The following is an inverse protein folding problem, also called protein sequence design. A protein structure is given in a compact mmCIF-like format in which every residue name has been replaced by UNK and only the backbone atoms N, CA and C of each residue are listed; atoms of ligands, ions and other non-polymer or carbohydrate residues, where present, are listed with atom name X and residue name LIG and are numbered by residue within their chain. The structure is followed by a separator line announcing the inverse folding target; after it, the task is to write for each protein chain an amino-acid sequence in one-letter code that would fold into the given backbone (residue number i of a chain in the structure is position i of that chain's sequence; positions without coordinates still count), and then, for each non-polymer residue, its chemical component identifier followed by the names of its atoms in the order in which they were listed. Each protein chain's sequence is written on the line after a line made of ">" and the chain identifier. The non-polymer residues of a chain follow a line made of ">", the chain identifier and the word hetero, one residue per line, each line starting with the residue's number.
data_IF_304034994402
#
_entry.id   IF_304034994402
#
_cell.length_a   1.000
_cell.length_b   1.000
_cell.length_c   1.000
_cell.angle_alpha   90.00
_cell.angle_beta   90.00
_cell.angle_gamma   90.00
#
_symmetry.space_group_name_H-M   'P 1'
#
loop_
_entity.id
_entity.type
_entity.pdbx_description
1 polymer ?
#
# COMPACT_ATOMS: atom_id res chain seq x y z
N UNK A 1 -45.43 17.51 15.38
CA UNK A 1 -44.21 17.77 14.78
C UNK A 1 -43.86 16.83 13.19
N UNK A 2 -44.01 17.83 11.97
CA UNK A 2 -43.19 17.68 11.03
C UNK A 2 -42.33 16.50 11.12
N UNK A 3 -42.70 15.87 10.24
CA UNK A 3 -41.28 14.86 9.42
C UNK A 3 -40.24 15.22 8.56
N UNK A 4 -38.87 15.61 9.02
CA UNK A 4 -38.00 16.45 8.36
C UNK A 4 -37.85 15.23 6.92
N UNK A 5 -38.32 16.36 5.63
CA UNK A 5 -37.99 15.59 4.93
C UNK A 5 -37.02 15.77 4.08
N UNK A 6 -36.13 14.74 3.71
CA UNK A 6 -34.92 14.97 3.31
C UNK A 6 -34.91 15.74 1.54
N UNK A 7 -33.72 16.60 1.10
CA UNK A 7 -33.89 17.52 0.42
C UNK A 7 -32.50 17.55 -0.46
N UNK A 8 -31.94 17.26 -1.85
CA UNK A 8 -31.18 17.60 -2.23
C UNK A 8 -30.83 18.62 -2.82
N UNK A 9 -29.01 18.94 -2.83
CA UNK A 9 -28.88 20.87 -3.49
C UNK A 9 -27.65 20.00 -4.03
N UNK A 10 -27.57 20.54 -5.13
CA UNK A 10 -25.66 21.23 -5.78
C UNK A 10 -25.52 22.46 -5.66
N UNK A 11 -23.92 22.32 -5.14
CA UNK A 11 -23.01 23.03 -5.14
C UNK A 11 -22.14 23.15 -6.32
N UNK A 12 -21.07 23.89 -6.19
CA UNK A 12 -20.03 24.02 -6.91
C UNK A 12 -19.71 23.13 -7.37
N UNK A 13 -19.14 22.97 -8.71
CA UNK A 13 -18.33 22.02 -9.27
C UNK A 13 -18.93 20.46 -9.14
N UNK A 14 -20.25 20.49 -8.83
CA UNK A 14 -21.12 19.54 -9.04
C UNK A 14 -21.66 18.81 -7.95
N UNK A 15 -20.88 18.94 -6.55
CA UNK A 15 -21.04 18.17 -5.75
C UNK A 15 -22.73 17.86 -4.70
N UNK A 16 -22.96 16.83 -4.88
CA UNK A 16 -24.50 16.78 -4.10
C UNK A 16 -24.35 17.36 -2.31
N UNK A 17 -25.43 17.95 -1.96
CA UNK A 17 -25.71 18.03 -0.83
C UNK A 17 -26.71 17.73 -0.61
N UNK A 18 -26.83 16.64 0.90
CA UNK A 18 -28.34 16.20 1.61
C UNK A 18 -28.98 17.21 2.41
N UNK A 19 -29.60 17.64 2.35
CA UNK A 19 -30.28 19.25 4.11
C UNK A 19 -31.58 18.47 4.06
N UNK A 20 -32.29 18.94 5.35
CA UNK A 20 -33.20 18.88 5.95
C UNK A 20 -33.62 20.68 6.18
N UNK A 21 -35.19 20.80 5.91
CA UNK A 21 -35.85 21.86 6.38
C UNK A 21 -36.78 22.81 4.92
N UNK A 22 -36.15 24.00 5.24
CA UNK A 22 -37.20 25.02 4.07
C UNK A 22 -35.84 25.87 3.34
N UNK A 23 -34.66 25.77 3.88
CA UNK A 23 -33.98 26.70 3.50
C UNK A 23 -32.61 26.00 3.04
N UNK A 24 -32.37 26.10 1.87
CA UNK A 24 -31.53 25.76 0.79
C UNK A 24 -29.76 26.15 1.11
N UNK A 25 -28.90 25.32 1.57
CA UNK A 25 -27.85 25.28 2.06
C UNK A 25 -27.25 26.88 1.41
N UNK A 26 -26.23 27.69 1.19
CA UNK A 26 -26.01 28.45 1.01
C UNK A 26 -24.69 28.02 0.06
N UNK A 27 -25.00 28.98 -1.00
CA UNK A 27 -24.19 28.31 -2.32
C UNK A 27 -24.57 27.51 -2.77
N UNK A 28 -25.77 26.79 -2.97
CA UNK A 28 -26.23 25.78 -3.53
C UNK A 28 -27.63 25.89 -4.23
N UNK A 29 -27.90 25.12 -5.09
CA UNK A 29 -28.90 25.18 -5.61
C UNK A 29 -30.17 23.99 -5.64
N UNK A 30 -31.14 24.02 -5.16
CA UNK A 30 -32.35 22.88 -5.15
C UNK A 30 -32.51 22.34 -6.12
N UNK A 31 -32.63 20.73 -5.81
CA UNK A 31 -33.02 19.50 -7.24
C UNK A 31 -34.26 19.08 -6.93
N UNK A 32 -34.67 19.07 -5.08
CA UNK A 32 -35.54 18.84 -4.77
C UNK A 32 -36.32 19.47 -4.36
N UNK A 33 -38.05 19.81 -5.15
CA UNK A 33 -39.28 20.10 -4.32
C UNK A 33 -38.89 20.21 -3.01
N UNK A 34 -39.84 20.82 -1.95
CA UNK A 34 -40.17 21.08 -0.59
C UNK A 34 -41.39 19.60 -0.14
N UNK A 35 -41.64 18.92 -1.29
CA UNK A 35 -42.45 17.66 -1.48
C UNK A 35 -41.46 16.66 -1.11
N UNK A 36 -40.04 16.55 -1.37
CA UNK A 36 -38.96 15.57 -1.27
C UNK A 36 -39.43 14.71 -2.36
N UNK A 37 -40.20 14.84 -3.13
CA UNK A 37 -40.81 13.56 -4.29
C UNK A 37 -40.58 14.04 -5.68
N UNK A 38 -40.73 15.52 -5.98
CA UNK A 38 -40.54 16.35 -7.06
C UNK A 38 -39.42 16.89 -7.42
N UNK A 39 -38.93 16.53 -8.52
CA UNK A 39 -38.01 16.96 -9.22
C UNK A 39 -38.10 19.25 -9.46
N UNK A 40 -37.12 19.74 -9.13
CA UNK A 40 -37.39 20.86 -9.61
C UNK A 40 -36.77 20.96 -10.98
N UNK A 41 -36.78 22.66 -11.98
CA UNK A 41 -36.41 22.48 -13.03
C UNK A 41 -34.65 22.10 -13.71
N UNK A 42 -34.09 22.61 -12.40
CA UNK A 42 -32.72 21.96 -11.93
C UNK A 42 -32.42 20.48 -11.79
N UNK A 43 -33.08 19.81 -10.64
CA UNK A 43 -33.30 18.74 -10.86
C UNK A 43 -33.86 17.80 -12.03
N UNK A 44 -34.63 17.86 -12.77
CA UNK A 44 -34.76 17.23 -14.08
C UNK A 44 -33.27 17.38 -15.03
N UNK A 45 -32.52 18.67 -15.17
CA UNK A 45 -31.76 18.82 -16.17
C UNK A 45 -30.88 18.08 -15.53
N UNK A 46 -30.32 17.86 -14.09
CA UNK A 46 -29.09 17.18 -13.62
C UNK A 46 -29.38 15.78 -13.87
N UNK A 47 -30.63 15.11 -13.42
CA UNK A 47 -31.25 13.52 -13.63
C UNK A 47 -30.92 13.03 -15.12
N UNK A 48 -31.52 13.84 -16.12
CA UNK A 48 -31.81 14.00 -17.64
C UNK A 48 -30.32 13.03 -17.98
N UNK A 49 -28.90 13.92 -17.24
CA UNK A 49 -27.43 13.15 -17.76
C UNK A 49 -27.59 11.64 -17.25
N UNK A 50 -28.37 11.21 -16.79
CA UNK A 50 -28.44 10.25 -16.06
C UNK A 50 -29.13 8.61 -16.57
N UNK A 51 -30.27 9.65 -17.00
CA UNK A 51 -31.54 8.75 -17.44
C UNK A 51 -32.48 9.92 -18.32
N UNK A 52 -32.51 9.50 -19.51
CA UNK A 52 -33.28 10.09 -20.63
C UNK A 52 -34.62 9.84 -20.52
N UNK A 53 -34.70 8.81 -19.81
CA UNK A 53 -36.66 7.99 -20.12
C UNK A 53 -37.28 8.65 -18.49
N UNK A 54 -36.95 8.28 -17.95
CA UNK A 54 -37.57 8.99 -16.62
C UNK A 54 -37.09 9.44 -15.42
N UNK A 55 -36.54 11.33 -15.60
CA UNK A 55 -35.79 12.16 -14.51
C UNK A 55 -36.45 11.86 -13.10
N UNK A 56 -36.15 11.06 -12.09
CA UNK A 56 -36.18 10.85 -10.53
C UNK A 56 -35.29 11.21 -9.36
N UNK A 57 -36.12 11.58 -8.50
CA UNK A 57 -35.88 12.03 -7.40
C UNK A 57 -34.82 10.62 -6.49
N UNK A 58 -35.19 9.62 -6.77
CA UNK A 58 -34.12 8.62 -6.30
C UNK A 58 -33.12 8.33 -6.98
N UNK A 59 -32.92 8.86 -8.26
CA UNK A 59 -31.34 9.22 -9.14
C UNK A 59 -30.59 9.96 -8.10
N UNK A 60 -30.78 11.08 -8.15
CA UNK A 60 -29.86 11.55 -7.08
C UNK A 60 -29.46 11.13 -5.70
N UNK A 61 -30.48 10.58 -5.01
CA UNK A 61 -30.11 10.11 -4.01
C UNK A 61 -29.03 8.67 -3.78
N UNK A 62 -29.76 7.88 -4.92
CA UNK A 62 -28.88 6.69 -5.40
C UNK A 62 -27.04 7.60 -5.86
N UNK A 63 -27.31 8.36 -6.35
CA UNK A 63 -25.71 9.28 -6.48
C UNK A 63 -25.12 9.66 -5.23
N UNK A 64 -25.68 10.59 -4.08
CA UNK A 64 -25.30 10.97 -3.46
C UNK A 64 -24.78 9.92 -2.41
N UNK A 65 -26.12 9.19 -2.55
CA UNK A 65 -25.55 7.67 -1.24
C UNK A 65 -24.05 6.45 -1.70
N UNK A 66 -23.68 6.60 -2.99
CA UNK A 66 -22.50 6.24 -4.09
C UNK A 66 -21.36 6.94 -3.54
N UNK A 67 -21.35 8.63 -3.73
CA UNK A 67 -20.66 9.26 -3.01
C UNK A 67 -20.64 9.57 -2.16
N UNK A 68 -21.14 9.45 -1.41
CA UNK A 68 -21.07 9.71 0.20
C UNK A 68 -20.67 8.05 1.33
N UNK A 69 -20.87 7.11 0.07
CA UNK A 69 -20.68 5.97 1.23
C UNK A 69 -19.51 5.98 1.72
N UNK A 70 -18.77 5.14 3.00
CA UNK A 70 -17.93 4.64 3.31
C UNK A 70 -17.27 3.75 2.69
N UNK A 71 -17.07 3.25 2.07
CA UNK A 71 -17.20 2.02 1.17
C UNK A 71 -16.28 2.89 0.17
N UNK A 72 -16.44 3.56 -0.39
CA UNK A 72 -15.81 4.43 -1.80
C UNK A 72 -14.65 5.16 -1.15
N UNK A 73 -15.14 5.54 0.22
CA UNK A 73 -13.30 6.61 0.49
C UNK A 73 -12.62 5.33 0.91
N UNK A 74 -13.22 4.02 1.57
CA UNK A 74 -11.79 3.15 1.97
C UNK A 74 -11.66 2.26 0.98
N UNK A 75 -12.00 2.28 -0.10
CA UNK A 75 -11.53 1.66 -1.29
C UNK A 75 -10.56 3.10 -2.19
N UNK A 76 -10.68 3.85 -2.08
CA UNK A 76 -10.36 5.15 -2.53
C UNK A 76 -8.57 5.03 -1.73
N UNK A 77 -8.74 5.24 -0.14
CA UNK A 77 -7.56 5.51 0.41
C UNK A 77 -6.68 3.42 0.12
N UNK A 78 -7.24 2.15 0.19
CA UNK A 78 -6.56 1.17 -0.27
C UNK A 78 -6.11 1.25 -1.17
N UNK A 79 -6.26 2.02 -2.61
CA UNK A 79 -5.93 2.10 -3.50
C UNK A 79 -4.57 2.83 -3.66
N UNK A 80 -4.77 3.99 -3.00
CA UNK A 80 -3.51 4.83 -2.96
C UNK A 80 -2.43 4.33 -2.03
N UNK A 81 -2.91 3.29 -0.98
CA UNK A 81 -1.57 2.64 -0.32
C UNK A 81 -1.09 1.11 -0.64
N UNK A 82 -1.98 0.73 -1.97
CA UNK A 82 -1.22 -0.30 -2.98
C UNK A 82 -0.44 0.46 -3.70
N UNK A 83 -0.71 1.66 -4.07
CA UNK A 83 -0.25 2.49 -5.15
C UNK A 83 1.30 2.69 -4.67
N UNK A 84 1.57 3.47 -3.87
CA UNK A 84 2.88 3.30 -2.97
C UNK A 84 3.53 2.40 -2.21
N UNK A 85 2.96 1.26 -1.54
CA UNK A 85 3.38 0.06 -0.63
C UNK A 85 4.23 -1.06 -1.93
N UNK A 86 3.81 -1.15 -3.28
CA UNK A 86 4.32 -2.29 -4.12
C UNK A 86 5.45 -1.77 -4.70
N UNK A 87 5.22 -0.63 -5.14
CA UNK A 87 6.94 -0.41 -5.22
C UNK A 87 7.81 -0.65 -3.89
N UNK A 88 7.89 -0.21 -3.48
CA UNK A 88 8.61 0.06 -2.01
C UNK A 88 8.39 -1.74 -1.51
N UNK A 89 7.73 -2.02 -1.76
CA UNK A 89 8.30 -4.08 -1.51
C UNK A 89 8.80 -4.75 -2.49
N UNK A 90 8.57 -4.01 -3.85
CA UNK A 90 9.52 -4.86 -4.68
C UNK A 90 11.08 -4.12 -4.59
N UNK A 91 11.47 -2.41 -4.18
CA UNK A 91 12.41 -2.59 -3.91
C UNK A 91 13.08 -3.12 -2.53
N UNK A 92 12.86 -2.92 -1.66
CA UNK A 92 13.13 -4.24 -0.20
C UNK A 92 13.37 -5.83 -1.28
N UNK A 93 12.56 -6.16 -1.45
CA UNK A 93 12.49 -7.45 -2.33
C UNK A 93 14.22 -7.66 -2.85
N UNK A 94 14.08 -6.59 -3.75
CA UNK A 94 15.62 -6.66 -4.61
C UNK A 94 16.36 -6.65 -3.91
N UNK A 95 16.89 -5.87 -2.76
CA UNK A 95 17.55 -5.63 -1.95
C UNK A 95 18.45 -6.90 -1.11
N UNK A 96 16.82 -7.76 -0.57
CA UNK A 96 17.45 -8.68 0.09
C UNK A 96 17.98 -9.77 -0.85
N UNK A 97 17.33 -9.97 -1.96
CA UNK A 97 17.80 -10.69 -2.44
C UNK A 97 19.36 -11.00 -3.20
N UNK A 98 19.46 -9.67 -3.52
CA UNK A 98 20.96 -9.56 -4.08
C UNK A 98 21.88 -9.36 -2.83
N UNK A 99 21.41 -9.31 -1.70
CA UNK A 99 22.44 -9.42 -0.27
C UNK A 99 22.06 -11.20 0.16
N UNK A 100 21.37 -11.59 -0.47
CA UNK A 100 21.29 -13.47 0.17
C UNK A 100 22.29 -13.81 -1.31
N UNK A 101 22.27 -13.26 -2.55
CA UNK A 101 23.07 -14.11 -3.24
C UNK A 101 24.85 -13.45 -3.11
N UNK A 102 25.27 -12.30 -2.79
CA UNK A 102 26.50 -12.39 -2.07
C UNK A 102 26.65 -12.88 -0.81
N UNK A 103 25.77 -13.51 0.11
CA UNK A 103 26.17 -14.04 1.03
C UNK A 103 26.35 -15.32 0.93
N UNK A 104 25.25 -15.98 -0.49
CA UNK A 104 25.38 -16.98 -0.82
C UNK A 104 26.86 -17.39 -1.57
N UNK A 105 27.44 -16.25 -2.48
CA UNK A 105 28.67 -16.35 -2.80
C UNK A 105 30.01 -16.41 -2.31
N UNK A 106 29.64 -15.82 -1.08
CA UNK A 106 31.15 -15.66 0.47
C UNK A 106 30.91 -16.83 0.88
N UNK A 107 29.86 -18.09 0.91
CA UNK A 107 29.81 -19.05 1.59
C UNK A 107 30.48 -20.49 1.12
N UNK A 108 29.76 -20.12 -0.42
CA UNK A 108 30.58 -21.04 -1.63
C UNK A 108 32.11 -21.12 -1.53
N UNK A 109 32.62 -19.45 -1.59
CA UNK A 109 33.76 -19.24 -1.55
C UNK A 109 34.65 -19.88 0.06
N UNK A 110 33.96 -19.91 0.81
CA UNK A 110 34.65 -20.02 2.16
C UNK A 110 34.40 -21.68 1.91
N UNK A 111 33.42 -22.28 1.68
CA UNK A 111 33.64 -24.02 1.58
C UNK A 111 34.75 -24.31 0.82
N UNK A 112 34.64 -23.44 -0.59
CA UNK A 112 35.90 -24.20 -1.20
C UNK A 112 37.28 -24.34 -0.78
N UNK A 113 37.61 -23.18 -0.11
CA UNK A 113 38.85 -22.60 0.29
C UNK A 113 38.98 -23.54 1.76
N UNK A 114 38.19 -24.13 2.27
CA UNK A 114 38.20 -25.13 3.80
C UNK A 114 38.24 -26.78 3.00
N UNK A 115 37.41 -26.73 1.81
CA UNK A 115 38.10 -27.87 1.09
C UNK A 115 39.11 -28.26 0.40
N UNK A 116 39.80 -27.32 -0.68
CA UNK A 116 41.06 -27.20 -1.04
C UNK A 116 41.95 -27.14 0.22
N UNK A 117 41.80 -26.92 1.65
CA UNK A 117 42.72 -26.38 3.03
C UNK A 117 42.86 -28.36 2.97
N UNK A 118 41.51 -28.88 2.98
CA UNK A 118 41.60 -30.14 4.05
C UNK A 118 41.97 -31.34 2.62
N UNK A 119 42.29 -31.06 0.95
CA UNK A 119 43.05 -31.67 0.04
C UNK A 119 44.57 -31.79 0.50
N UNK A 120 45.35 -30.76 1.57
CA UNK A 120 46.40 -30.30 1.42
C UNK A 120 47.30 -30.80 2.57
N UNK A 121 46.65 -32.04 3.49
CA UNK A 121 47.60 -32.63 4.33
C UNK A 121 46.95 -33.80 4.58
N UNK A 122 48.19 -34.86 5.59
CA UNK A 122 49.25 -34.24 6.06
C UNK A 122 50.48 -35.18 5.52
N UNK A 123 51.28 -35.63 6.37
CA UNK A 123 51.91 -36.59 6.95
C UNK A 123 52.21 -36.76 8.78
N UNK A 124 51.54 -37.56 9.38
CA UNK A 124 51.76 -37.76 10.87
C UNK A 124 52.97 -37.94 11.12
N UNK A 125 53.29 -38.35 12.60
CA UNK A 125 54.69 -38.22 13.26
C UNK A 125 55.92 -38.93 13.12
N UNK A 126 57.15 -38.44 13.59
CA UNK A 126 58.28 -39.17 13.21
C UNK A 126 58.41 -39.24 15.00
N UNK A 127 58.85 -40.63 15.09
CA UNK A 127 59.28 -41.20 16.40
C UNK A 127 60.74 -40.95 16.66
N UNK A 128 61.26 -40.80 17.98
CA UNK A 128 62.81 -41.44 18.77
C UNK A 128 64.01 -41.26 18.15
N UNK A 129 64.13 -40.76 19.06
CA UNK A 129 65.83 -41.01 19.40
C UNK A 129 67.43 -40.48 18.57
N UNK A 130 68.36 -39.80 19.90
CA UNK A 130 69.33 -39.99 19.58
C UNK A 130 70.24 -38.18 20.27
N UNK A 131 70.75 -38.34 21.56
CA UNK A 131 71.89 -37.64 21.92
C UNK A 131 73.40 -38.41 21.59
N UNK A 132 74.32 -37.55 21.66
CA UNK A 132 74.77 -36.54 22.37
C UNK A 132 76.20 -36.05 21.76
N UNK A 133 76.41 -34.97 22.27
CA UNK A 133 78.15 -34.20 22.62
C UNK A 133 78.56 -33.34 21.51
N UNK A 134 78.75 -31.69 22.00
CA UNK A 134 80.12 -31.93 22.53
C UNK A 134 79.81 -29.91 22.60
N UNK A 135 80.37 -29.29 23.49
CA UNK A 135 81.18 -28.44 24.10
C UNK A 135 82.13 -28.01 25.21
N UNK A 136 83.09 -28.33 24.61
CA UNK A 136 84.14 -27.82 25.92
C UNK A 136 84.66 -26.32 24.57
N UNK A 137 85.17 -25.24 25.55
CA UNK A 137 86.56 -25.11 26.34
C UNK A 137 86.78 -24.01 26.58
N UNK A 138 87.54 -23.14 27.36
CA UNK A 138 88.69 -22.92 28.62
C UNK A 138 88.01 -21.95 29.36
N UNK A 139 88.09 -21.93 31.07
CA UNK A 139 89.58 -22.15 31.92
C UNK A 139 89.98 -20.26 31.41
N UNK A 140 89.80 -19.55 32.50
CA UNK A 140 91.40 -19.82 33.94
C UNK A 140 90.21 -19.33 35.34
#
# INVERSE_FOLDING_TARGET
>A
MGTEITRYAIGDHGKLHKFTGKDVPAGTVALVEEDGKSLTARGKTYTARYSETLPNVEIIRVLFDQYSSNTIGAAIEAHERTLTKTPERLENTKIVSEKLRQDWMAQDKAYQDTEKAKKVSPPAPAAKGGTPAKEAIPAT
#
